data_IF_038714637723
#
_entry.id   IF_038714637723
#
_cell.length_a   1.000
_cell.length_b   1.000
_cell.length_c   1.000
_cell.angle_alpha   90.00
_cell.angle_beta   90.00
_cell.angle_gamma   90.00
#
_symmetry.space_group_name_H-M   'P 1'
#
loop_
_entity.id
_entity.type
_entity.pdbx_description
1 polymer ?
#
# COMPACT_ATOMS: atom_id res chain seq x y z
N UNK A 1 -21.11 -10.61 -8.40
CA UNK A 1 -21.95 -9.49 -7.42
C UNK A 1 -20.06 -8.44 -7.73
N UNK A 2 -20.18 -7.70 -8.55
CA UNK A 2 -19.00 -6.46 -8.68
C UNK A 2 -18.56 -6.25 -7.45
N UNK A 3 -17.30 -6.18 -7.42
CA UNK A 3 -16.72 -5.58 -6.05
C UNK A 3 -17.07 -3.98 -5.91
N UNK A 4 -17.52 -3.60 -4.99
CA UNK A 4 -18.01 -2.07 -4.66
C UNK A 4 -17.08 -0.88 -3.86
N UNK A 5 -16.38 -0.44 -4.98
CA UNK A 5 -14.89 0.73 -4.88
C UNK A 5 -15.40 1.03 -3.61
N UNK A 6 -14.36 2.06 -2.56
CA UNK A 6 -14.45 2.74 -1.98
C UNK A 6 -14.95 2.43 -0.52
N UNK A 7 -14.89 0.76 0.21
CA UNK A 7 -14.84 0.68 1.59
C UNK A 7 -14.22 -0.76 2.06
N UNK A 8 -13.08 -0.75 1.00
CA UNK A 8 -11.73 -2.32 1.19
C UNK A 8 -11.21 -1.70 2.77
N UNK A 9 -11.11 -2.51 3.72
CA UNK A 9 -9.68 -2.59 4.23
C UNK A 9 -8.33 -3.31 3.41
N UNK A 10 -7.22 -2.49 4.40
CA UNK A 10 -5.85 -2.93 3.87
C UNK A 10 -5.46 -3.52 5.11
N UNK A 11 -4.39 -4.19 4.90
CA UNK A 11 -3.56 -4.32 5.95
C UNK A 11 -2.99 -2.99 6.20
N UNK A 12 -2.83 -2.51 7.78
CA UNK A 12 -2.13 -1.56 8.25
C UNK A 12 -0.14 -1.35 8.34
N UNK A 13 0.12 -2.89 8.23
CA UNK A 13 1.73 -3.25 8.29
C UNK A 13 2.42 -2.10 7.25
N UNK A 14 3.55 -1.41 7.15
CA UNK A 14 4.31 -0.77 6.06
C UNK A 14 4.50 -1.68 5.09
N UNK A 15 4.31 -1.36 3.80
CA UNK A 15 4.61 -1.78 2.39
C UNK A 15 3.69 -3.44 2.68
N UNK A 16 3.16 -3.37 3.33
CA UNK A 16 1.84 -4.74 3.17
C UNK A 16 0.88 -3.78 1.93
N UNK A 17 0.74 -4.74 0.69
CA UNK A 17 0.00 -4.50 -0.47
C UNK A 17 -1.14 -5.66 -0.57
N UNK A 18 -1.80 -6.28 0.98
CA UNK A 18 -3.12 -7.14 1.45
C UNK A 18 -4.11 -6.55 1.64
N UNK A 19 -4.94 -6.58 0.89
CA UNK A 19 -6.20 -5.36 1.04
C UNK A 19 -7.72 -6.24 0.33
N UNK A 20 -8.65 -5.88 0.61
CA UNK A 20 -9.52 -6.75 0.79
C UNK A 20 -10.38 -7.00 -0.90
N UNK A 21 -9.53 -6.21 -1.48
CA UNK A 21 -9.82 -6.54 -3.03
C UNK A 21 -8.90 -7.64 -3.45
N UNK A 22 -8.06 -8.04 -2.94
CA UNK A 22 -7.22 -9.19 -3.49
C UNK A 22 -7.58 -10.44 -2.65
N UNK A 23 -8.09 -10.02 -1.47
CA UNK A 23 -9.23 -11.47 -1.09
C UNK A 23 -10.53 -11.49 -1.99
N UNK A 24 -11.38 -10.49 -2.43
CA UNK A 24 -12.35 -10.81 -3.60
C UNK A 24 -11.47 -11.12 -4.74
N UNK A 25 -11.04 -10.72 -5.47
CA UNK A 25 -9.93 -11.04 -6.66
C UNK A 25 -9.02 -12.63 -6.67
N UNK A 26 -9.32 -13.45 -5.55
CA UNK A 26 -8.48 -14.20 -5.30
C UNK A 26 -10.08 -15.82 -5.02
N UNK A 27 -10.84 -15.12 -4.53
CA UNK A 27 -12.28 -15.80 -4.64
C UNK A 27 -12.63 -15.94 -5.69
N UNK A 28 -12.58 -15.19 -6.29
CA UNK A 28 -13.41 -14.94 -7.76
C UNK A 28 -12.14 -15.71 -8.77
N UNK A 29 -11.32 -15.74 -8.79
CA UNK A 29 -10.56 -16.88 -9.72
C UNK A 29 -10.62 -17.83 -9.70
N UNK A 30 -9.93 -18.70 -10.59
CA UNK A 30 -9.94 -20.09 -10.67
C UNK A 30 -8.84 -20.54 -9.90
N UNK A 31 -9.06 -21.49 -9.23
CA UNK A 31 -8.11 -22.37 -8.22
C UNK A 31 -6.90 -22.79 -8.67
N UNK A 32 -5.77 -22.42 -8.85
CA UNK A 32 -4.69 -22.90 -9.21
C UNK A 32 -4.29 -24.57 -9.08
N UNK A 33 -4.38 -25.17 -8.47
CA UNK A 33 -4.66 -26.38 -7.73
C UNK A 33 -6.30 -27.25 -7.94
N UNK A 34 -7.13 -26.51 -8.11
CA UNK A 34 -8.68 -27.36 -8.60
C UNK A 34 -9.14 -26.15 -9.48
N UNK A 35 -8.53 -26.22 -11.16
CA UNK A 35 -8.86 -25.26 -12.09
C UNK A 35 -10.51 -25.59 -12.57
N UNK A 36 -11.02 -26.75 -11.96
CA UNK A 36 -12.42 -26.28 -11.80
C UNK A 36 -13.01 -25.59 -11.35
N UNK A 37 -12.91 -25.30 -9.93
CA UNK A 37 -13.22 -24.28 -8.69
C UNK A 37 -12.84 -22.97 -8.53
N UNK A 38 -13.89 -21.93 -8.22
CA UNK A 38 -13.25 -20.54 -8.16
C UNK A 38 -12.37 -20.93 -6.52
N UNK A 39 -11.85 -19.80 -5.66
CA UNK A 39 -11.10 -20.08 -4.65
C UNK A 39 -12.25 -19.89 -3.94
N UNK A 40 -13.39 -19.66 -3.56
CA UNK A 40 -14.52 -19.45 -2.57
C UNK A 40 -15.11 -21.04 -2.67
N UNK A 41 -14.95 -21.54 -3.57
CA UNK A 41 -15.86 -23.09 -3.36
C UNK A 41 -14.83 -24.08 -3.74
N UNK A 42 -13.15 -23.82 -3.51
CA UNK A 42 -12.16 -24.40 -3.41
C UNK A 42 -12.18 -24.66 -1.91
N UNK A 43 -12.00 -25.53 -1.59
CA UNK A 43 -11.38 -26.28 0.17
C UNK A 43 -9.88 -25.37 0.22
N UNK A 44 -9.33 -25.15 -0.54
CA UNK A 44 -7.89 -24.37 -1.15
C UNK A 44 -7.74 -23.47 0.56
N UNK A 45 -6.85 -22.52 1.81
CA UNK A 45 -7.13 -21.96 2.00
C UNK A 45 -6.80 -20.48 1.35
N UNK A 46 -7.25 -19.73 1.66
CA UNK A 46 -7.03 -18.24 1.30
C UNK A 46 -5.52 -17.86 1.27
N UNK A 47 -4.92 -16.72 0.38
CA UNK A 47 -3.98 -16.35 0.38
C UNK A 47 -3.18 -15.63 1.78
N UNK A 48 -4.20 -14.85 2.63
CA UNK A 48 -4.28 -14.31 3.76
C UNK A 48 -5.81 -14.07 4.53
N UNK A 49 -5.54 -13.86 5.47
CA UNK A 49 -7.01 -13.52 6.60
C UNK A 49 -6.42 -12.19 7.36
N UNK A 50 -7.51 -11.19 7.10
CA UNK A 50 -7.74 -9.95 7.93
C UNK A 50 -8.12 -9.97 9.33
N UNK A 51 -7.28 -10.03 10.07
CA UNK A 51 -7.33 -9.74 11.54
C UNK A 51 -7.42 -7.94 12.18
N UNK A 52 -8.64 -7.96 12.52
CA UNK A 52 -8.90 -6.42 13.50
C UNK A 52 -7.63 -6.54 14.76
N UNK A 53 -7.00 -5.48 14.75
CA UNK A 53 -6.27 -4.99 15.88
C UNK A 53 -7.75 -5.03 17.29
N UNK A 54 -7.27 -5.30 18.15
CA UNK A 54 -7.93 -5.84 19.80
C UNK A 54 -8.82 -4.73 20.10
N UNK A 55 -9.59 -4.53 20.63
CA UNK A 55 -10.53 -3.31 20.90
C UNK A 55 -10.18 -2.79 22.09
N UNK A 56 -9.40 -3.65 23.45
CA UNK A 56 -9.13 -3.36 24.79
C UNK A 56 -8.02 -3.98 25.10
N UNK A 57 -7.51 -3.75 26.35
CA UNK A 57 -6.42 -4.48 27.49
C UNK A 57 -4.89 -4.49 26.91
N UNK A 58 -4.66 -5.40 27.56
CA UNK A 58 -2.47 -4.74 27.49
C UNK A 58 -2.31 -5.01 26.18
N UNK A 59 -3.02 -6.47 25.71
CA UNK A 59 -2.41 -6.93 23.53
C UNK A 59 -2.86 -5.88 22.92
N UNK A 60 -3.66 -5.04 23.26
CA UNK A 60 -3.77 -4.23 22.13
C UNK A 60 -3.07 -2.75 22.20
N UNK A 61 -2.00 -2.78 23.49
CA UNK A 61 -1.12 -1.73 23.82
C UNK A 61 -0.06 -2.42 22.81
N UNK A 62 0.59 -3.41 23.28
CA UNK A 62 1.44 -4.03 22.56
C UNK A 62 1.44 -4.34 21.03
N UNK A 63 -0.34 -4.46 20.12
CA UNK A 63 -0.02 -4.31 18.90
C UNK A 63 -0.21 -3.09 18.41
N UNK A 64 -0.13 -1.94 19.47
CA UNK A 64 -0.11 -0.97 19.10
C UNK A 64 1.62 0.03 19.18
N UNK A 65 2.33 -0.91 19.58
CA UNK A 65 3.90 -0.22 20.13
C UNK A 65 4.15 -1.35 18.65
N UNK A 66 4.13 -2.55 18.12
CA UNK A 66 4.57 -2.93 16.99
C UNK A 66 4.08 -2.12 15.97
N UNK A 67 3.46 -1.36 15.93
CA UNK A 67 3.23 -0.86 14.73
C UNK A 67 3.67 0.63 14.54
N UNK A 68 3.94 1.50 13.26
CA UNK A 68 4.40 3.05 13.39
C UNK A 68 4.34 4.07 14.55
N UNK A 69 5.43 5.28 14.80
CA UNK A 69 4.96 5.83 15.67
C UNK A 69 3.87 6.54 15.76
N UNK A 70 3.27 6.83 16.32
CA UNK A 70 2.13 7.59 16.37
C UNK A 70 0.86 7.32 15.63
N UNK A 71 0.79 5.67 15.23
CA UNK A 71 -0.30 5.52 14.64
C UNK A 71 -1.49 5.30 15.42
N UNK A 72 -2.58 6.12 14.61
CA UNK A 72 -3.92 6.03 15.25
C UNK A 72 -4.66 4.68 14.87
N UNK A 73 -5.25 3.78 15.27
CA UNK A 73 -6.11 2.60 14.81
C UNK A 73 -7.58 3.05 14.56
N UNK A 74 -8.23 3.18 13.01
CA UNK A 74 -9.22 3.32 13.00
C UNK A 74 -9.77 2.50 12.16
N UNK A 75 -10.80 1.32 12.21
CA UNK A 75 -11.24 -0.30 11.35
C UNK A 75 -9.63 -0.73 10.85
N UNK A 76 -8.92 -0.89 11.38
CA UNK A 76 -7.05 -1.46 11.06
C UNK A 76 -7.25 -2.91 11.20
N UNK A 77 -6.49 -3.38 9.98
CA UNK A 77 -6.53 -4.74 10.48
C UNK A 77 -5.17 -5.28 9.86
N UNK A 78 -4.62 -6.25 10.52
CA UNK A 78 -3.42 -6.84 10.00
C UNK A 78 -3.51 -7.94 9.17
N UNK A 79 -3.05 -8.37 8.04
CA UNK A 79 -3.14 -9.80 7.54
C UNK A 79 -2.56 -10.80 8.34
N UNK A 80 -2.85 -12.03 7.77
CA UNK A 80 -2.00 -13.46 8.64
C UNK A 80 -0.53 -13.18 8.59
N UNK A 81 -0.14 -13.02 7.11
CA UNK A 81 1.31 -12.78 6.91
C UNK A 81 2.03 -12.66 7.68
N UNK A 82 1.83 -11.64 8.92
CA UNK A 82 2.36 -10.77 9.57
C UNK A 82 2.35 -11.80 11.33
N UNK A 83 1.51 -12.67 10.91
CA UNK A 83 1.56 -13.51 12.78
C UNK A 83 1.96 -15.07 12.60
N UNK A 84 2.69 -15.57 13.58
CA UNK A 84 3.45 -16.92 13.67
C UNK A 84 2.98 -18.04 13.19
N UNK A 85 1.63 -17.77 13.74
CA UNK A 85 0.46 -18.72 13.90
C UNK A 85 -0.29 -18.57 12.80
N UNK A 86 -0.18 -17.61 11.85
CA UNK A 86 -1.54 -17.06 11.25
C UNK A 86 -2.30 -16.30 11.96
N UNK A 87 -2.52 -16.90 13.22
CA UNK A 87 -3.66 -15.97 14.03
C UNK A 87 -2.99 -15.20 15.24
N UNK A 88 -3.76 -14.96 16.07
CA UNK A 88 -3.08 -14.23 17.45
C UNK A 88 -2.99 -15.41 18.67
N UNK A 89 -2.44 -15.76 19.21
CA UNK A 89 -2.53 -16.50 19.78
C UNK A 89 -1.93 -16.39 21.07
N UNK A 90 -2.50 -17.25 22.61
CA UNK A 90 -1.68 -16.72 24.07
C UNK A 90 -0.04 -16.59 23.82
N UNK A 91 0.58 -17.48 22.84
CA UNK A 91 1.88 -17.66 22.66
C UNK A 91 2.63 -16.54 21.99
N UNK A 92 1.77 -16.54 20.59
CA UNK A 92 2.42 -15.31 19.50
C UNK A 92 1.17 -14.47 19.27
N UNK A 93 1.05 -13.58 19.93
CA UNK A 93 -0.40 -12.45 20.22
C UNK A 93 -0.19 -11.57 19.57
N UNK A 94 0.74 -11.03 19.24
CA UNK A 94 1.46 -9.70 18.42
C UNK A 94 1.86 -9.94 16.67
N UNK A 95 1.73 -9.16 16.08
CA UNK A 95 2.25 -9.25 14.48
C UNK A 95 3.63 -9.11 14.84
N UNK A 96 4.68 -10.12 14.13
CA UNK A 96 6.35 -9.95 14.37
C UNK A 96 6.64 -9.77 13.07
N UNK A 97 6.23 -10.55 12.10
CA UNK A 97 6.81 -10.89 11.14
C UNK A 97 6.50 -9.91 9.85
N UNK A 98 7.61 -9.83 8.70
CA UNK A 98 7.50 -8.46 7.75
C UNK A 98 6.73 -7.29 8.34
N UNK A 99 7.48 -7.15 9.28
CA UNK A 99 6.44 -5.46 9.84
C UNK A 99 7.34 -4.45 8.86
N UNK A 100 7.87 -4.11 7.59
CA UNK A 100 8.21 -3.49 7.28
C UNK A 100 9.54 -2.43 7.59
N UNK A 101 9.55 -2.28 9.12
CA UNK A 101 11.17 -1.81 9.67
C UNK A 101 12.48 -2.50 8.84
N UNK A 102 12.86 -2.15 7.89
CA UNK A 102 14.39 -2.69 8.06
C UNK A 102 14.37 -1.60 7.97
N UNK A 103 16.00 -1.49 8.99
CA UNK A 103 16.68 -0.78 9.26
C UNK A 103 17.22 -0.34 8.20
N UNK A 104 16.81 1.38 7.99
CA UNK A 104 17.37 1.50 6.85
C UNK A 104 18.90 2.12 6.71
N UNK A 105 19.79 1.17 5.59
CA UNK A 105 21.14 0.67 5.96
C UNK A 105 21.60 1.44 4.82
N UNK A 106 20.90 1.74 3.48
CA UNK A 106 20.99 2.46 2.82
C UNK A 106 19.94 4.05 2.43
N UNK A 107 21.19 4.78 2.84
CA UNK A 107 20.63 6.47 2.00
C UNK A 107 19.59 6.08 0.48
N UNK A 108 18.45 6.21 0.90
CA UNK A 108 17.84 6.25 -0.52
C UNK A 108 18.05 7.67 -1.42
N UNK A 109 18.74 8.16 -2.47
CA UNK A 109 18.94 9.12 -2.86
C UNK A 109 17.18 9.73 -2.93
N UNK A 110 16.35 10.92 -2.35
CA UNK A 110 15.24 11.57 -1.93
C UNK A 110 14.44 11.71 -3.38
N UNK A 111 13.30 11.31 -3.62
CA UNK A 111 12.43 11.98 -4.80
C UNK A 111 12.80 13.26 -5.72
N UNK A 112 13.66 12.58 -7.00
CA UNK A 112 13.78 14.09 -7.28
C UNK A 112 12.72 15.10 -7.58
N UNK A 113 12.25 16.36 -7.34
CA UNK A 113 11.93 17.16 -7.55
C UNK A 113 11.77 17.57 -8.89
N UNK A 114 10.28 16.88 -9.14
CA UNK A 114 9.90 16.97 -10.76
C UNK A 114 9.98 18.50 -11.46
N UNK A 115 11.14 19.02 -11.95
CA UNK A 115 11.07 20.31 -12.09
C UNK A 115 9.89 20.62 -13.23
N UNK A 116 8.42 21.73 -13.01
CA UNK A 116 7.79 21.62 -13.95
C UNK A 116 8.07 22.13 -14.97
N UNK A 117 8.10 21.68 -15.95
CA UNK A 117 8.56 22.15 -17.51
C UNK A 117 7.44 23.41 -17.72
N UNK A 118 8.15 24.19 -17.69
CA UNK A 118 7.18 25.47 -18.26
C UNK A 118 7.41 25.33 -19.56
N UNK A 119 6.36 25.17 -20.21
CA UNK A 119 5.98 24.98 -21.77
C UNK A 119 5.96 26.89 -21.73
N UNK A 120 7.51 27.23 -22.68
CA UNK A 120 7.55 28.30 -23.43
C UNK A 120 6.21 28.02 -24.53
N UNK A 121 5.49 29.56 -24.60
CA UNK A 121 4.58 29.54 -25.38
C UNK A 121 5.37 29.76 -26.72
N UNK A 122 4.75 29.58 -27.70
CA UNK A 122 5.37 29.62 -29.48
C UNK A 122 5.96 30.89 -29.79
N UNK A 123 6.72 31.17 -29.63
CA UNK A 123 7.78 32.70 -30.44
C UNK A 123 7.16 32.96 -31.83
N UNK A 124 5.51 33.96 -31.74
CA UNK A 124 5.42 33.80 -33.18
C UNK A 124 6.95 35.04 -33.96
N UNK A 125 7.24 34.73 -35.07
CA UNK A 125 8.18 35.86 -35.32
C UNK A 125 7.07 36.49 -36.72
N UNK A 126 7.00 37.83 -36.25
CA UNK A 126 7.08 38.16 -37.70
C UNK A 126 8.24 39.97 -37.35
N UNK A 127 8.87 39.81 -38.43
CA UNK A 127 10.07 40.41 -38.44
C UNK A 127 9.18 41.71 -38.95
N UNK A 128 9.85 43.07 -38.55
CA UNK A 128 10.06 44.02 -39.91
C UNK A 128 10.94 45.47 -39.25
N UNK A 129 12.14 45.21 -39.81
CA UNK A 129 13.35 46.60 -39.60
C UNK A 129 12.94 47.71 -39.62
N UNK A 130 13.49 48.25 -39.28
CA UNK A 130 14.38 49.99 -39.75
C UNK A 130 15.49 50.21 -39.30
N UNK A 131 16.64 49.95 -39.98
CA UNK A 131 17.71 51.17 -40.31
C UNK A 131 17.41 52.75 -39.67
N UNK A 132 19.09 52.84 -38.89
CA UNK A 132 19.26 54.38 -38.45
C UNK A 132 20.66 54.12 -38.98
N UNK A 133 21.62 55.11 -39.62
CA UNK A 133 22.72 55.62 -40.12
C UNK A 133 23.98 55.89 -39.21
N UNK A 134 25.23 55.43 -39.63
CA UNK A 134 26.07 55.96 -38.81
C UNK A 134 26.75 57.53 -38.98
N UNK A 135 27.31 58.44 -38.49
CA UNK A 135 27.62 59.61 -38.42
C UNK A 135 28.96 59.64 -37.78
N UNK A 136 29.99 60.38 -38.73
CA UNK A 136 31.10 60.51 -38.59
C UNK A 136 32.21 62.07 -37.44
#
# INVERSE_FOLDING_TARGET
>A
MPYKSGGGSQCVVVNCNNNQKRLYDWENSPCQLHKDLNGKDCPCLGPFKQHCIPATGEIRLEWLKSNRKGFCPFKSVVCTKHLIDGRPTAQNPIPVLEMGYQPVTHTTPGRRLLKRLRLEPPENSSTTSRQLKPTA
#
